data_IF_248359496240
#
_entry.id   IF_248359496240
#
_cell.length_a   1.000
_cell.length_b   1.000
_cell.length_c   1.000
_cell.angle_alpha   90.00
_cell.angle_beta   90.00
_cell.angle_gamma   90.00
#
_symmetry.space_group_name_H-M   'P 1'
#
loop_
_entity.id
_entity.type
_entity.pdbx_description
1 polymer ?
#
# COMPACT_ATOMS: atom_id res chain seq x y z
N UNK A 1 -38.87 -52.54 -2.19
CA UNK A 1 -37.76 -51.59 -1.40
C UNK A 1 -36.35 -51.87 -1.50
N UNK A 2 -35.87 -50.49 -2.26
CA UNK A 2 -35.13 -50.72 -3.15
C UNK A 2 -34.24 -49.37 -1.84
N UNK A 3 -33.13 -49.64 -1.52
CA UNK A 3 -31.93 -49.17 -0.89
C UNK A 3 -30.80 -48.00 -1.88
N UNK A 4 -31.46 -46.84 -1.43
CA UNK A 4 -31.06 -45.06 -1.40
C UNK A 4 -29.47 -45.43 -1.71
N UNK A 5 -28.67 -45.20 -2.87
CA UNK A 5 -27.20 -44.71 -2.90
C UNK A 5 -27.12 -43.20 -2.36
N UNK A 6 -26.25 -43.75 -1.81
CA UNK A 6 -25.17 -42.37 -0.71
C UNK A 6 -24.35 -41.70 -2.10
N UNK A 7 -24.54 -40.23 -1.94
CA UNK A 7 -23.52 -39.36 -2.58
C UNK A 7 -21.83 -39.44 -2.01
N UNK A 8 -20.43 -39.78 -2.72
CA UNK A 8 -19.35 -39.20 -2.69
C UNK A 8 -18.95 -37.86 -1.87
N UNK A 9 -18.20 -38.35 -0.57
CA UNK A 9 -17.47 -37.10 -0.08
C UNK A 9 -16.37 -36.84 -0.63
N UNK A 10 -16.04 -35.48 -0.90
CA UNK A 10 -15.02 -34.89 -1.88
C UNK A 10 -14.16 -34.38 -0.45
N UNK A 11 -12.58 -35.41 -0.22
CA UNK A 11 -12.04 -34.77 0.41
C UNK A 11 -10.95 -33.61 -0.17
N UNK A 12 -11.02 -32.70 0.55
CA UNK A 12 -9.82 -31.87 0.04
C UNK A 12 -8.56 -31.73 0.89
N UNK A 13 -7.34 -32.23 0.17
CA UNK A 13 -6.47 -32.67 0.84
C UNK A 13 -5.11 -30.91 0.74
N UNK A 14 -4.83 -30.31 1.63
CA UNK A 14 -4.33 -29.23 2.06
C UNK A 14 -2.71 -29.37 2.31
N UNK A 15 -2.37 -29.35 0.60
CA UNK A 15 -0.57 -29.31 0.99
C UNK A 15 -0.15 -27.93 1.28
N UNK A 16 0.45 -28.10 2.66
CA UNK A 16 1.47 -27.54 3.34
C UNK A 16 2.66 -27.28 2.29
N UNK A 17 3.35 -26.33 2.02
CA UNK A 17 4.40 -25.80 1.39
C UNK A 17 5.34 -25.09 2.47
N UNK A 18 6.29 -26.13 3.02
CA UNK A 18 7.26 -25.57 4.06
C UNK A 18 8.20 -25.00 3.23
N UNK A 19 8.69 -24.05 3.39
CA UNK A 19 10.06 -23.33 2.62
C UNK A 19 11.18 -24.00 3.10
N UNK A 20 12.58 -24.64 2.04
CA UNK A 20 13.78 -24.91 3.05
C UNK A 20 14.49 -23.56 3.38
N UNK A 21 14.69 -23.47 4.60
CA UNK A 21 15.72 -22.34 4.99
C UNK A 21 17.36 -22.98 4.91
N UNK A 22 17.95 -22.52 3.88
CA UNK A 22 19.31 -22.28 3.41
C UNK A 22 19.99 -22.31 4.77
N UNK A 23 20.84 -24.04 4.93
CA UNK A 23 22.09 -24.28 5.80
C UNK A 23 23.17 -23.45 5.41
N UNK A 24 23.87 -21.88 6.10
CA UNK A 24 24.90 -21.57 6.20
C UNK A 24 26.09 -22.74 7.25
N UNK A 25 26.80 -23.01 7.05
CA UNK A 25 28.22 -23.83 7.10
C UNK A 25 29.68 -22.90 7.70
N UNK A 26 29.74 -23.90 8.88
CA UNK A 26 31.47 -23.40 9.31
C UNK A 26 30.93 -22.06 10.16
N UNK A 27 31.73 -22.17 11.55
CA UNK A 27 33.05 -22.90 12.12
C UNK A 27 33.02 -22.72 13.58
N UNK A 28 33.50 -23.81 14.24
CA UNK A 28 33.65 -23.89 15.78
C UNK A 28 34.76 -23.70 16.86
N UNK A 29 34.42 -23.08 18.07
CA UNK A 29 34.92 -22.96 19.26
C UNK A 29 33.95 -22.99 20.05
N UNK A 30 33.58 -23.88 21.17
CA UNK A 30 34.25 -24.27 22.42
C UNK A 30 34.04 -23.20 23.92
N UNK A 31 33.44 -23.90 25.03
CA UNK A 31 33.13 -23.67 26.27
C UNK A 31 31.93 -22.64 26.60
N UNK A 32 31.44 -23.06 27.40
CA UNK A 32 30.83 -23.65 28.62
C UNK A 32 29.71 -23.90 28.88
N UNK A 33 28.97 -24.51 30.32
CA UNK A 33 27.81 -25.20 30.10
C UNK A 33 27.24 -24.11 31.57
N UNK A 34 26.59 -23.79 31.12
CA UNK A 34 25.09 -23.19 32.66
C UNK A 34 23.91 -23.94 32.46
N UNK A 35 23.46 -24.61 33.47
CA UNK A 35 22.03 -25.25 33.29
C UNK A 35 20.89 -24.32 33.55
N UNK A 36 20.16 -24.14 32.79
CA UNK A 36 18.55 -22.75 33.39
C UNK A 36 17.53 -23.78 32.80
N UNK A 37 16.76 -24.07 34.18
CA UNK A 37 15.49 -25.02 33.76
C UNK A 37 14.43 -24.47 32.67
N UNK A 38 13.57 -25.35 31.93
CA UNK A 38 12.67 -25.52 31.55
C UNK A 38 11.48 -25.04 32.19
N UNK A 39 10.72 -24.63 31.51
CA UNK A 39 9.02 -24.15 32.10
C UNK A 39 8.31 -24.51 31.32
N UNK A 40 6.65 -25.61 31.69
CA UNK A 40 6.69 -25.97 30.56
C UNK A 40 5.03 -24.34 30.89
N UNK A 41 4.88 -23.85 29.47
CA UNK A 41 3.29 -23.43 28.94
C UNK A 41 2.80 -23.34 27.99
N UNK A 42 2.29 -24.61 28.65
CA UNK A 42 0.91 -24.99 27.29
C UNK A 42 -0.19 -23.54 27.51
N UNK A 43 -0.98 -23.43 25.70
CA UNK A 43 -1.83 -22.51 25.84
C UNK A 43 -2.19 -22.49 24.17
N UNK A 44 -2.77 -23.31 23.37
CA UNK A 44 -3.64 -23.07 22.60
C UNK A 44 -5.07 -22.62 23.04
N UNK A 45 -5.97 -22.47 21.88
CA UNK A 45 -6.18 -21.94 20.73
C UNK A 45 -7.02 -20.62 20.19
N UNK A 46 -6.76 -20.69 19.39
CA UNK A 46 -8.36 -20.05 17.96
C UNK A 46 -7.94 -20.22 16.28
N UNK A 47 -8.49 -21.01 16.17
CA UNK A 47 -8.88 -21.04 15.01
C UNK A 47 -10.10 -20.05 14.23
N UNK A 48 -9.80 -19.29 13.63
CA UNK A 48 -10.64 -18.22 12.36
C UNK A 48 -10.37 -19.06 11.38
N UNK A 49 -11.19 -19.97 11.06
CA UNK A 49 -11.98 -20.13 9.87
C UNK A 49 -12.54 -19.35 8.94
N UNK A 50 -11.34 -18.30 8.25
CA UNK A 50 -12.15 -17.48 6.92
C UNK A 50 -13.21 -18.51 5.71
N UNK A 51 -14.16 -18.05 5.85
CA UNK A 51 -15.19 -18.31 4.90
C UNK A 51 -14.68 -17.47 3.64
N UNK A 52 -14.26 -17.92 2.58
CA UNK A 52 -14.15 -17.27 1.24
C UNK A 52 -15.08 -17.30 0.36
N UNK A 53 -15.80 -16.27 0.41
CA UNK A 53 -16.96 -15.72 0.12
C UNK A 53 -16.75 -15.57 -1.85
N UNK A 54 -17.28 -16.74 -2.49
CA UNK A 54 -16.92 -16.70 -3.90
C UNK A 54 -17.89 -15.82 -4.60
N UNK A 55 -17.74 -14.62 -5.36
CA UNK A 55 -18.46 -13.30 -5.98
C UNK A 55 -19.53 -14.32 -6.99
N UNK A 56 -20.70 -14.14 -6.79
CA UNK A 56 -21.64 -15.12 -7.78
C UNK A 56 -21.58 -13.79 -8.89
N UNK A 57 -21.70 -13.80 -10.41
CA UNK A 57 -21.76 -12.76 -11.12
C UNK A 57 -23.40 -12.52 -11.05
N UNK A 58 -23.64 -11.19 -11.17
CA UNK A 58 -24.69 -10.44 -11.33
C UNK A 58 -24.81 -9.68 -12.49
N UNK A 59 -26.08 -10.20 -13.32
CA UNK A 59 -26.21 -9.55 -14.69
C UNK A 59 -26.23 -8.32 -14.83
N UNK A 60 -25.82 -7.70 -15.76
CA UNK A 60 -25.93 -5.83 -16.38
C UNK A 60 -26.72 -6.05 -17.08
N UNK A 61 -28.07 -5.59 -16.20
CA UNK A 61 -28.98 -4.51 -17.23
C UNK A 61 -28.59 -3.56 -17.60
N UNK A 62 -28.71 -2.85 -18.50
CA UNK A 62 -28.33 -1.80 -19.29
C UNK A 62 -29.71 -0.51 -18.96
N UNK A 63 -28.71 0.43 -18.40
CA UNK A 63 -29.71 2.05 -18.52
C UNK A 63 -28.76 2.78 -18.99
N UNK A 64 -29.49 3.52 -19.92
CA UNK A 64 -28.74 4.97 -21.04
C UNK A 64 -28.95 6.29 -20.04
N UNK A 65 -27.67 6.27 -20.37
CA UNK A 65 -27.86 8.14 -19.63
C UNK A 65 -28.70 9.11 -20.74
N UNK A 66 -29.06 10.06 -19.70
CA UNK A 66 -28.32 11.26 -20.78
C UNK A 66 -27.51 12.31 -20.06
N UNK A 67 -26.72 12.94 -20.20
CA UNK A 67 -26.32 14.01 -20.14
C UNK A 67 -26.87 15.66 -19.50
N UNK A 68 -26.05 16.25 -18.53
CA UNK A 68 -25.94 17.73 -18.75
C UNK A 68 -26.54 18.82 -17.63
N UNK A 69 -25.43 19.81 -17.71
CA UNK A 69 -25.38 20.66 -16.87
C UNK A 69 -26.11 21.19 -15.26
N UNK A 70 -24.70 21.44 -14.70
CA UNK A 70 -24.92 22.76 -13.79
C UNK A 70 -25.21 23.93 -13.82
N UNK A 71 -26.37 24.65 -12.26
CA UNK A 71 -25.08 25.40 -11.92
C UNK A 71 -25.87 25.68 -10.34
N UNK A 72 -24.57 26.17 -9.80
CA UNK A 72 -25.15 26.91 -8.45
C UNK A 72 -25.44 26.61 -7.50
N UNK A 73 -23.86 26.49 -6.40
CA UNK A 73 -24.32 26.61 -5.12
C UNK A 73 -25.40 27.93 -4.28
N UNK A 74 -25.54 27.43 -3.21
CA UNK A 74 -26.50 28.04 -2.47
C UNK A 74 -26.49 26.99 -0.73
N UNK A 75 -25.17 27.35 -0.66
CA UNK A 75 -24.80 27.21 1.34
C UNK A 75 -25.92 28.12 2.03
N UNK A 76 -26.92 27.55 2.24
CA UNK A 76 -28.05 27.34 4.00
C UNK A 76 -27.40 27.33 5.18
N UNK A 77 -26.56 28.27 5.79
CA UNK A 77 -25.80 27.78 7.35
C UNK A 77 -27.17 27.88 8.11
N UNK A 78 -26.82 27.08 8.63
CA UNK A 78 -27.86 27.14 10.22
C UNK A 78 -27.42 27.93 11.15
N UNK A 79 -28.17 29.15 10.94
CA UNK A 79 -27.76 29.97 12.31
C UNK A 79 -28.23 29.36 13.54
N UNK A 80 -27.18 29.34 14.52
CA UNK A 80 -27.10 28.79 15.92
C UNK A 80 -28.14 29.71 16.20
N UNK A 81 -28.93 29.92 17.16
CA UNK A 81 -29.56 30.63 17.98
C UNK A 81 -28.73 30.75 19.30
N UNK A 82 -28.32 32.08 19.29
CA UNK A 82 -27.35 32.44 20.23
C UNK A 82 -28.61 32.40 21.46
N UNK A 83 -27.99 31.96 22.45
CA UNK A 83 -28.72 31.99 24.25
C UNK A 83 -28.62 33.33 24.78
N UNK A 84 -29.74 34.18 24.60
CA UNK A 84 -30.12 35.40 24.75
C UNK A 84 -30.22 35.10 26.44
N UNK A 85 -28.96 35.86 27.12
CA UNK A 85 -29.08 36.06 28.99
C UNK A 85 -30.09 37.27 28.85
N UNK A 86 -31.36 37.71 29.30
CA UNK A 86 -32.25 38.21 29.19
C UNK A 86 -32.20 38.32 30.75
N UNK A 87 -31.33 39.51 31.18
CA UNK A 87 -31.59 39.82 32.52
C UNK A 87 -32.81 40.27 33.35
N UNK A 88 -32.65 39.89 34.50
CA UNK A 88 -33.98 40.36 35.79
C UNK A 88 -34.28 41.73 35.22
N UNK A 89 -35.64 41.45 35.41
CA UNK A 89 -36.65 42.75 36.08
C UNK A 89 -37.52 42.18 36.90
N UNK A 90 -36.84 42.49 38.35
CA UNK A 90 -38.33 42.18 39.50
C UNK A 90 -39.06 43.27 39.41
N UNK A 91 -40.03 43.23 38.99
CA UNK A 91 -41.00 44.10 39.19
C UNK A 91 -42.25 43.57 40.51
N UNK A 92 -41.95 43.58 41.55
CA UNK A 92 -43.12 43.04 42.50
C UNK A 92 -44.27 44.12 42.42
N UNK A 93 -45.46 43.59 42.06
CA UNK A 93 -47.03 44.09 42.57
C UNK A 93 -46.91 43.87 44.01
N UNK A 94 -47.41 44.93 44.53
CA UNK A 94 -48.02 45.11 45.84
C UNK A 94 -48.80 44.53 46.68
N UNK A 95 -48.44 43.92 47.88
CA UNK A 95 -49.50 42.98 48.43
C UNK A 95 -50.67 43.90 48.82
N UNK A 96 -51.73 43.80 48.20
CA UNK A 96 -53.15 44.21 48.32
C UNK A 96 -53.77 43.46 49.29
N UNK A 97 -53.74 43.45 50.90
CA UNK A 97 -54.31 43.23 51.49
C UNK A 97 -55.81 43.38 51.86
N UNK A 98 -56.83 42.74 51.22
CA UNK A 98 -58.28 42.99 51.16
C UNK A 98 -58.50 41.19 51.86
N UNK A 99 -59.44 41.35 52.37
CA UNK A 99 -60.56 40.23 53.40
C UNK A 99 -60.06 39.25 52.62
N UNK A 100 -60.11 38.22 53.58
CA UNK A 100 -60.62 36.73 53.60
C UNK A 100 -62.22 36.71 54.04
N UNK A 101 -62.58 36.76 52.70
CA UNK A 101 -64.13 36.08 53.26
C UNK A 101 -63.59 34.70 51.79
N UNK A 102 -64.05 33.45 52.82
CA UNK A 102 -63.51 31.90 52.18
C UNK A 102 -65.16 31.44 51.08
N UNK A 103 -64.79 32.14 50.13
CA UNK A 103 -66.05 31.73 48.89
C UNK A 103 -64.90 31.84 47.62
N UNK A 104 -63.87 31.33 47.79
CA UNK A 104 -62.94 31.04 46.83
C UNK A 104 -63.38 29.67 46.38
N UNK A 105 -63.64 29.50 44.63
CA UNK A 105 -63.45 28.17 44.73
C UNK A 105 -62.82 27.20 44.01
N UNK A 106 -62.04 26.80 45.31
CA UNK A 106 -60.73 25.88 45.54
C UNK A 106 -60.37 24.56 44.95
N UNK A 107 -61.54 24.15 44.47
CA UNK A 107 -61.59 22.92 43.85
C UNK A 107 -61.23 23.28 42.29
N UNK A 108 -61.26 24.56 41.62
CA UNK A 108 -61.11 25.43 40.85
C UNK A 108 -60.03 25.35 40.43
N UNK A 109 -58.96 25.99 41.84
CA UNK A 109 -57.31 25.69 41.87
C UNK A 109 -56.80 24.51 42.10
N UNK A 110 -57.28 23.49 42.96
CA UNK A 110 -56.65 22.13 42.70
C UNK A 110 -57.11 21.53 41.30
N UNK A 111 -57.71 21.33 40.32
CA UNK A 111 -57.81 21.36 39.10
C UNK A 111 -57.33 22.12 38.38
N UNK A 112 -56.71 22.98 38.33
CA UNK A 112 -55.82 23.97 37.47
C UNK A 112 -54.66 23.66 37.70
N UNK A 113 -54.25 23.63 39.35
CA UNK A 113 -52.65 23.25 39.62
C UNK A 113 -52.64 21.72 39.11
N UNK A 114 -53.42 21.06 39.33
CA UNK A 114 -53.25 19.21 38.59
C UNK A 114 -53.18 19.08 37.02
N UNK A 115 -53.88 19.81 36.58
CA UNK A 115 -53.65 20.53 35.10
C UNK A 115 -52.29 20.73 34.24
N UNK A 116 -51.71 22.04 35.14
CA UNK A 116 -50.52 22.63 35.28
C UNK A 116 -49.45 21.59 35.57
N UNK A 117 -49.12 20.77 36.76
CA UNK A 117 -48.54 19.62 36.83
C UNK A 117 -48.59 18.76 35.84
N UNK A 118 -49.57 18.03 35.17
CA UNK A 118 -49.64 17.18 34.19
C UNK A 118 -48.98 18.23 32.99
N UNK A 119 -49.11 19.20 32.65
CA UNK A 119 -48.67 19.62 31.33
C UNK A 119 -47.06 20.14 31.73
N UNK A 120 -46.89 20.70 32.55
CA UNK A 120 -44.96 20.45 33.36
C UNK A 120 -44.75 18.65 33.39
N UNK A 121 -45.34 17.71 33.42
CA UNK A 121 -44.57 16.69 33.01
C UNK A 121 -44.61 16.06 31.73
N UNK A 122 -45.74 16.32 30.65
CA UNK A 122 -45.42 16.55 29.25
C UNK A 122 -44.56 16.86 28.33
N UNK A 123 -44.33 18.41 29.30
CA UNK A 123 -43.55 19.47 28.81
C UNK A 123 -41.84 18.70 29.01
N UNK A 124 -41.94 18.50 29.80
CA UNK A 124 -40.35 17.82 30.48
C UNK A 124 -40.16 16.52 30.04
N UNK A 125 -41.07 15.37 29.08
CA UNK A 125 -40.96 14.22 28.73
C UNK A 125 -40.09 14.32 27.14
N UNK A 126 -40.73 15.81 26.59
CA UNK A 126 -40.88 16.17 24.97
C UNK A 126 -39.85 16.92 24.84
N UNK A 127 -38.79 17.61 26.44
CA UNK A 127 -37.58 17.97 26.07
C UNK A 127 -36.65 16.94 26.38
N UNK A 128 -36.75 15.93 27.30
CA UNK A 128 -36.16 14.72 27.19
C UNK A 128 -35.59 13.90 25.71
N UNK A 129 -36.94 13.51 25.11
CA UNK A 129 -37.01 13.10 23.74
C UNK A 129 -36.35 13.56 22.81
N UNK A 130 -36.72 14.91 22.80
CA UNK A 130 -35.64 16.09 21.93
C UNK A 130 -34.26 16.02 22.12
N UNK A 131 -33.84 16.02 23.07
CA UNK A 131 -32.39 15.87 24.01
C UNK A 131 -31.97 14.57 23.16
N UNK A 132 -32.76 13.28 23.70
CA UNK A 132 -32.29 11.81 22.54
C UNK A 132 -32.25 12.24 21.48
N UNK A 133 -33.31 12.73 20.60
CA UNK A 133 -33.11 12.66 19.32
C UNK A 133 -31.96 13.46 18.84
N UNK A 134 -31.52 14.74 19.39
CA UNK A 134 -30.54 15.73 18.40
C UNK A 134 -29.10 14.42 18.94
N UNK A 135 -28.95 13.84 20.22
CA UNK A 135 -28.01 13.40 20.39
C UNK A 135 -27.55 12.43 19.71
N UNK A 136 -28.60 11.36 19.32
CA UNK A 136 -28.85 10.28 18.27
C UNK A 136 -28.06 11.12 16.57
N UNK A 137 -28.64 12.19 16.37
CA UNK A 137 -28.27 12.90 15.00
C UNK A 137 -27.31 13.32 15.11
N UNK A 138 -26.31 13.79 16.08
CA UNK A 138 -24.61 13.95 16.43
C UNK A 138 -24.09 13.19 15.96
N UNK A 139 -24.70 11.09 16.53
CA UNK A 139 -24.21 10.40 16.42
C UNK A 139 -24.17 9.73 15.03
N UNK A 140 -25.17 10.09 14.65
CA UNK A 140 -25.28 9.52 12.91
C UNK A 140 -24.28 10.22 12.22
N UNK A 141 -24.33 11.43 12.43
CA UNK A 141 -23.41 12.21 11.44
C UNK A 141 -21.37 12.05 11.44
N UNK A 142 -21.28 11.64 12.66
CA UNK A 142 -20.30 11.78 12.96
C UNK A 142 -20.04 10.12 12.30
N UNK A 143 -20.53 9.25 12.24
CA UNK A 143 -20.45 8.05 12.05
C UNK A 143 -20.91 7.40 10.30
N UNK A 144 -21.90 8.56 9.76
CA UNK A 144 -21.56 8.97 7.96
C UNK A 144 -19.88 9.62 8.16
N UNK A 145 -19.54 10.42 8.81
CA UNK A 145 -18.26 11.18 8.02
C UNK A 145 -17.17 9.96 8.26
N UNK A 146 -16.58 9.23 9.64
CA UNK A 146 -15.97 7.73 9.40
C UNK A 146 -16.38 7.07 8.23
N UNK A 147 -17.44 6.62 8.13
CA UNK A 147 -17.83 5.77 7.12
C UNK A 147 -17.31 6.68 5.43
N UNK A 148 -17.40 7.81 5.60
CA UNK A 148 -16.70 8.49 3.90
C UNK A 148 -15.28 8.20 4.59
N UNK A 149 -14.59 8.61 5.15
CA UNK A 149 -13.14 8.33 5.48
C UNK A 149 -12.87 6.97 5.71
N UNK A 150 -13.12 5.96 5.95
CA UNK A 150 -12.78 4.51 5.32
C UNK A 150 -13.05 4.35 3.89
N UNK A 151 -14.05 4.35 3.37
CA UNK A 151 -14.39 4.64 1.87
C UNK A 151 -12.96 5.38 0.97
N UNK A 152 -12.55 6.64 1.62
CA UNK A 152 -11.43 6.98 0.72
C UNK A 152 -10.45 6.43 1.12
N UNK A 153 -9.88 6.08 2.67
CA UNK A 153 -8.88 5.28 2.40
C UNK A 153 -9.10 4.01 1.76
N UNK A 154 -9.82 3.42 1.51
CA UNK A 154 -10.08 1.77 1.02
C UNK A 154 -9.96 2.47 -0.52
N UNK A 155 -10.13 3.35 -1.09
CA UNK A 155 -10.12 3.81 -2.55
C UNK A 155 -8.84 4.02 -3.13
N UNK A 156 -8.17 4.36 -2.45
CA UNK A 156 -6.72 5.35 -1.90
C UNK A 156 -5.59 3.84 -1.85
N UNK A 157 -5.68 2.53 -1.15
CA UNK A 157 -5.51 1.73 -1.28
C UNK A 157 -5.57 0.55 -1.99
N UNK A 158 -6.81 0.73 -2.95
CA UNK A 158 -7.00 -0.52 -3.83
C UNK A 158 -6.73 0.41 -5.03
N UNK A 159 -5.93 2.03 -5.54
CA UNK A 159 -5.19 2.45 -6.53
C UNK A 159 -3.55 1.91 -6.33
N UNK A 160 -3.38 1.88 -5.20
CA UNK A 160 -2.03 1.13 -4.99
C UNK A 160 -1.51 0.43 -4.93
N UNK A 161 -2.71 -0.82 -4.80
CA UNK A 161 -2.47 -2.28 -5.31
C UNK A 161 -2.46 -1.87 -6.82
N UNK A 162 -3.51 -1.50 -7.70
CA UNK A 162 -3.78 -1.39 -9.05
C UNK A 162 -2.11 -1.21 -9.56
N UNK A 163 -1.53 -0.32 -8.85
CA UNK A 163 -0.35 0.57 -9.59
C UNK A 163 1.40 -0.52 -9.00
N UNK A 164 1.01 -1.50 -8.27
CA UNK A 164 1.84 -2.30 -7.69
C UNK A 164 1.35 -3.62 -8.51
N UNK A 165 0.55 -3.83 -8.97
CA UNK A 165 0.37 -5.01 -9.99
C UNK A 165 0.59 -4.62 -11.05
N UNK A 166 0.79 -3.41 -11.94
CA UNK A 166 1.18 -3.08 -13.24
C UNK A 166 2.85 -3.04 -12.75
N UNK A 167 3.47 -2.27 -11.80
CA UNK A 167 4.84 -2.25 -11.50
C UNK A 167 5.26 -3.98 -11.58
N UNK A 168 4.53 -4.73 -10.84
CA UNK A 168 4.81 -6.45 -11.18
C UNK A 168 4.82 -6.86 -12.50
N UNK A 169 4.04 -6.46 -13.21
CA UNK A 169 3.48 -6.88 -14.69
C UNK A 169 4.63 -6.07 -15.15
N UNK A 170 5.01 -5.03 -15.17
CA UNK A 170 6.37 -4.84 -16.18
C UNK A 170 7.72 -5.43 -15.61
N UNK A 171 7.80 -5.73 -14.68
CA UNK A 171 8.84 -6.55 -13.85
C UNK A 171 9.48 -7.74 -14.27
N UNK A 172 7.59 -8.42 -15.05
CA UNK A 172 8.16 -10.06 -15.52
C UNK A 172 8.28 -10.04 -17.09
N UNK A 173 7.61 -8.58 -17.56
CA UNK A 173 8.12 -8.30 -18.89
C UNK A 173 9.10 -8.63 -19.13
N UNK A 174 9.97 -7.44 -18.39
CA UNK A 174 11.00 -7.50 -18.59
C UNK A 174 12.34 -8.36 -18.56
N UNK A 175 11.88 -9.18 -17.01
CA UNK A 175 12.85 -10.72 -17.26
C UNK A 175 12.88 -11.38 -18.71
N UNK A 176 11.38 -11.52 -19.10
CA UNK A 176 10.92 -12.71 -20.10
C UNK A 176 11.87 -12.30 -21.28
N UNK A 177 11.81 -10.59 -21.66
CA UNK A 177 13.04 -10.11 -22.66
C UNK A 177 14.60 -10.43 -22.19
N UNK A 178 14.92 -10.13 -20.86
CA UNK A 178 16.43 -10.58 -20.64
C UNK A 178 16.44 -11.88 -20.74
N UNK A 179 15.86 -12.91 -20.32
CA UNK A 179 15.89 -14.11 -20.56
C UNK A 179 16.05 -14.24 -22.40
N UNK A 180 15.01 -14.16 -22.81
CA UNK A 180 15.28 -13.83 -24.68
C UNK A 180 16.30 -13.61 -24.98
N UNK A 181 16.93 -12.37 -24.73
CA UNK A 181 18.12 -11.64 -25.26
C UNK A 181 19.50 -12.65 -24.46
N UNK A 182 19.26 -13.16 -23.69
CA UNK A 182 20.40 -14.41 -22.35
C UNK A 182 20.07 -15.55 -23.57
N UNK A 183 19.82 -16.24 -23.80
CA UNK A 183 19.35 -17.19 -24.98
C UNK A 183 19.50 -17.16 -26.23
N UNK A 184 19.71 -16.10 -26.66
CA UNK A 184 20.14 -15.30 -27.92
C UNK A 184 22.04 -15.90 -27.65
N UNK A 185 22.27 -14.30 -26.77
CA UNK A 185 24.02 -14.50 -26.74
C UNK A 185 24.24 -15.65 -26.25
N UNK A 186 23.85 -16.89 -25.78
CA UNK A 186 24.28 -18.31 -25.27
C UNK A 186 24.39 -18.93 -26.19
N UNK A 187 23.24 -18.99 -27.60
CA UNK A 187 23.14 -19.64 -29.08
C UNK A 187 24.84 -18.98 -30.06
N UNK A 188 24.90 -18.18 -29.96
CA UNK A 188 25.81 -17.19 -30.76
C UNK A 188 27.10 -17.56 -30.28
N UNK A 189 27.51 -17.49 -28.23
CA UNK A 189 28.66 -18.15 -28.17
C UNK A 189 28.67 -19.55 -28.35
N UNK A 190 27.67 -20.18 -28.37
CA UNK A 190 28.27 -21.70 -28.69
C UNK A 190 28.20 -21.64 -30.24
N UNK A 191 28.00 -20.65 -31.28
CA UNK A 191 28.15 -20.78 -32.63
C UNK A 191 29.33 -20.73 -32.86
N UNK A 192 30.18 -19.62 -32.23
CA UNK A 192 31.32 -19.22 -32.36
C UNK A 192 32.04 -19.59 -31.68
N UNK A 193 32.06 -20.69 -30.93
CA UNK A 193 32.84 -21.72 -30.13
C UNK A 193 33.37 -22.60 -31.40
N UNK A 194 31.83 -23.22 -31.77
CA UNK A 194 32.23 -24.58 -32.44
C UNK A 194 32.52 -23.84 -33.33
N UNK A 195 32.63 -22.87 -34.53
CA UNK A 195 32.84 -22.10 -35.44
C UNK A 195 34.59 -21.97 -35.02
N UNK A 196 35.25 -21.52 -34.07
CA UNK A 196 36.67 -21.33 -33.56
C UNK A 196 37.28 -22.96 -33.56
N UNK A 197 36.23 -23.95 -33.16
CA UNK A 197 37.10 -25.30 -33.11
C UNK A 197 37.15 -25.71 -34.51
N UNK A 198 36.12 -25.43 -35.33
CA UNK A 198 35.55 -26.12 -36.42
C UNK A 198 37.55 -25.20 -37.32
N UNK A 199 37.48 -24.05 -37.26
CA UNK A 199 38.73 -23.56 -38.38
C UNK A 199 40.19 -23.79 -37.82
N UNK A 200 39.84 -24.08 -36.11
CA UNK A 200 41.47 -24.41 -35.59
C UNK A 200 41.77 -26.07 -35.96
N UNK A 201 40.67 -26.59 -35.61
CA UNK A 201 41.33 -28.68 -36.28
C UNK A 201 40.81 -28.83 -37.74
N UNK A 202 40.07 -27.69 -38.67
CA UNK A 202 40.46 -27.97 -39.76
C UNK A 202 41.82 -27.25 -40.58
N UNK A 203 41.34 -26.32 -41.54
CA UNK A 203 42.04 -25.43 -42.34
C UNK A 203 43.06 -25.18 -41.77
N UNK A 204 43.10 -24.47 -40.81
CA UNK A 204 44.36 -23.58 -40.10
C UNK A 204 45.40 -24.93 -39.48
N UNK A 205 45.12 -26.26 -38.97
CA UNK A 205 45.82 -26.95 -38.53
C UNK A 205 46.88 -27.32 -39.89
N UNK A 206 45.63 -28.13 -41.10
CA UNK A 206 46.73 -28.03 -42.33
C UNK A 206 47.51 -27.17 -42.88
N UNK A 207 46.95 -26.23 -42.77
CA UNK A 207 48.03 -24.71 -43.39
C UNK A 207 49.20 -24.72 -42.54
N UNK A 208 48.65 -24.60 -41.05
CA UNK A 208 49.95 -24.76 -40.03
C UNK A 208 51.42 -26.02 -40.54
N UNK A 209 50.73 -26.72 -40.44
CA UNK A 209 51.47 -28.11 -40.83
C UNK A 209 52.39 -27.92 -41.92
N UNK A 210 51.63 -27.59 -43.36
CA UNK A 210 52.55 -27.20 -44.30
C UNK A 210 53.48 -26.39 -44.34
N UNK A 211 52.87 -25.06 -43.78
CA UNK A 211 54.31 -23.99 -43.08
C UNK A 211 55.62 -24.80 -42.56
N UNK A 212 54.75 -25.24 -41.22
CA UNK A 212 55.80 -25.61 -40.71
C UNK A 212 57.08 -26.74 -41.18
N UNK A 213 56.29 -27.66 -41.81
CA UNK A 213 57.35 -28.48 -42.95
C UNK A 213 58.39 -27.56 -43.95
N UNK A 214 58.03 -26.33 -44.84
CA UNK A 214 58.52 -25.50 -45.76
C UNK A 214 59.62 -25.01 -44.60
N UNK A 215 59.51 -24.46 -43.62
CA UNK A 215 60.37 -23.68 -42.31
C UNK A 215 60.91 -24.91 -42.15
N UNK A 216 61.11 -25.72 -41.90
CA UNK A 216 61.57 -27.07 -41.66
C UNK A 216 62.95 -27.24 -42.95
N UNK A 217 62.64 -27.09 -44.18
CA UNK A 217 63.01 -27.54 -45.29
C UNK A 217 64.29 -26.24 -45.31
N UNK A 218 63.89 -25.21 -45.10
CA UNK A 218 65.06 -23.71 -45.03
C UNK A 218 65.78 -23.77 -44.20
N UNK A 219 65.12 -24.26 -42.55
CA UNK A 219 66.42 -24.23 -41.36
C UNK A 219 65.75 -23.52 -40.63
N UNK A 220 64.30 -22.65 -40.89
CA UNK A 220 63.94 -22.05 -39.55
C UNK A 220 63.10 -22.61 -38.34
N UNK A 221 62.91 -21.89 -37.42
CA UNK A 221 62.30 -22.55 -36.01
C UNK A 221 60.85 -22.88 -36.54
N UNK A 222 59.60 -23.43 -36.24
CA UNK A 222 58.46 -23.29 -36.38
C UNK A 222 57.54 -22.43 -35.60
N UNK A 223 56.89 -22.38 -36.46
CA UNK A 223 55.43 -21.15 -36.11
C UNK A 223 54.91 -21.04 -34.91
N UNK A 224 55.12 -20.39 -33.91
CA UNK A 224 53.98 -20.39 -32.57
C UNK A 224 52.49 -20.81 -32.28
N UNK A 225 52.29 -21.46 -31.86
CA UNK A 225 51.19 -22.34 -31.50
C UNK A 225 49.85 -21.15 -31.50
N UNK A 226 48.59 -21.19 -31.89
CA UNK A 226 47.87 -20.87 -32.24
C UNK A 226 46.99 -19.75 -30.90
N UNK A 227 47.26 -21.15 -30.29
CA UNK A 227 46.83 -20.78 -28.44
C UNK A 227 47.92 -19.61 -27.71
N UNK A 228 49.06 -19.39 -27.97
CA UNK A 228 50.29 -18.99 -27.96
C UNK A 228 49.48 -17.21 -28.46
N UNK A 229 49.00 -17.31 -29.72
CA UNK A 229 48.35 -15.84 -30.29
C UNK A 229 47.54 -15.32 -29.95
N UNK A 230 46.56 -16.42 -29.65
CA UNK A 230 44.96 -15.92 -29.11
C UNK A 230 44.92 -15.14 -27.72
N UNK A 231 46.56 -15.92 -26.85
CA UNK A 231 46.62 -15.55 -25.43
C UNK A 231 46.86 -13.72 -25.46
N UNK A 232 48.20 -13.61 -26.16
CA UNK A 232 48.69 -12.04 -26.47
C UNK A 232 47.56 -11.53 -27.39
N UNK A 233 47.19 -11.91 -28.13
CA UNK A 233 45.61 -11.04 -28.49
C UNK A 233 44.58 -10.35 -27.33
N UNK A 234 44.33 -11.93 -26.74
CA UNK A 234 43.52 -11.56 -25.23
C UNK A 234 43.97 -10.57 -24.65
N UNK A 235 45.38 -10.46 -23.95
CA UNK A 235 45.92 -9.59 -23.28
C UNK A 235 45.85 -8.11 -24.05
N UNK A 236 46.25 -7.96 -24.76
CA UNK A 236 46.09 -6.74 -25.47
C UNK A 236 44.77 -6.29 -25.86
N UNK A 237 43.90 -6.98 -26.03
CA UNK A 237 42.86 -6.18 -25.79
C UNK A 237 41.74 -5.81 -24.23
N UNK A 238 42.59 -6.56 -23.30
CA UNK A 238 42.48 -6.44 -21.99
C UNK A 238 42.93 -5.26 -21.04
N UNK A 239 44.57 -5.25 -22.12
CA UNK A 239 45.23 -3.81 -22.06
C UNK A 239 44.03 -2.51 -22.73
N UNK A 240 44.08 -2.44 -23.57
CA UNK A 240 43.27 -1.42 -24.32
C UNK A 240 41.08 -0.65 -23.67
N UNK A 241 40.69 -2.09 -23.06
CA UNK A 241 39.93 -1.68 -22.54
C UNK A 241 40.18 -0.94 -21.02
N UNK A 242 41.38 -1.39 -20.07
CA UNK A 242 41.65 -0.48 -19.28
C UNK A 242 42.21 1.10 -19.72
N UNK A 243 42.81 1.26 -20.63
CA UNK A 243 43.73 2.33 -21.42
C UNK A 243 42.01 3.42 -21.77
N UNK A 244 40.86 2.26 -22.61
CA UNK A 244 39.59 3.49 -23.07
C UNK A 244 38.90 3.23 -21.74
N UNK A 245 38.73 2.84 -20.40
CA UNK A 245 37.90 2.80 -19.33
C UNK A 245 38.24 4.19 -18.60
N UNK A 246 39.80 4.41 -18.65
CA UNK A 246 40.53 5.45 -18.04
C UNK A 246 40.28 6.89 -18.27
N UNK A 247 39.67 6.91 -19.94
CA UNK A 247 39.37 8.24 -20.89
C UNK A 247 38.00 8.46 -20.77
N UNK A 248 37.53 7.19 -20.50
CA UNK A 248 35.46 7.37 -20.52
C UNK A 248 35.28 7.72 -18.57
N UNK A 249 36.21 7.76 -17.80
CA UNK A 249 36.03 8.28 -16.55
C UNK A 249 36.09 9.48 -16.22
N UNK A 250 37.13 9.98 -17.22
CA UNK A 250 37.00 11.70 -16.69
C UNK A 250 36.04 12.42 -16.63
N UNK A 251 35.07 12.20 -17.66
CA UNK A 251 34.11 12.75 -18.13
C UNK A 251 32.45 11.92 -17.33
N UNK A 252 32.28 11.08 -16.46
CA UNK A 252 31.37 10.69 -16.17
C UNK A 252 31.51 10.94 -14.18
N UNK A 253 31.87 12.35 -13.92
CA UNK A 253 31.98 12.95 -12.52
C UNK A 253 30.75 14.05 -12.85
N UNK A 254 29.96 13.29 -12.61
CA UNK A 254 28.52 14.06 -12.39
C UNK A 254 27.40 12.64 -11.88
N UNK A 255 27.09 12.89 -10.84
CA UNK A 255 25.83 11.56 -10.48
C UNK A 255 24.45 12.91 -10.55
N UNK A 256 23.86 12.69 -11.65
CA UNK A 256 22.68 13.14 -11.52
C UNK A 256 21.39 11.81 -11.60
N UNK A 257 21.39 11.50 -10.61
CA UNK A 257 20.05 10.24 -10.19
C UNK A 257 19.04 10.98 -9.91
N UNK A 258 18.13 11.45 -10.69
CA UNK A 258 17.33 12.36 -10.40
C UNK A 258 16.05 11.82 -11.60
N UNK A 259 15.22 10.88 -11.15
CA UNK A 259 14.06 10.48 -11.44
C UNK A 259 13.26 11.67 -12.86
N UNK A 260 12.66 10.60 -13.60
CA UNK A 260 11.28 10.67 -14.43
C UNK A 260 10.87 12.19 -14.00
N UNK A 261 10.82 13.01 -15.07
CA UNK A 261 9.38 13.38 -16.50
C UNK A 261 8.73 14.34 -15.17
N UNK A 262 8.40 14.77 -14.63
CA UNK A 262 7.75 15.76 -14.28
C UNK A 262 7.51 17.26 -14.61
N UNK A 263 6.58 18.05 -15.13
CA UNK A 263 6.70 19.30 -15.46
C UNK A 263 7.28 20.20 -14.61
N UNK A 264 8.05 21.43 -14.71
CA UNK A 264 7.77 22.42 -13.55
C UNK A 264 6.22 23.56 -13.48
N UNK A 265 5.88 23.26 -12.52
CA UNK A 265 4.64 24.04 -12.35
C UNK A 265 4.39 24.78 -11.27
N UNK A 266 4.70 25.38 -10.31
CA UNK A 266 4.26 25.85 -9.44
C UNK A 266 4.44 25.47 -8.02
N UNK A 267 5.53 25.78 -6.84
CA UNK A 267 5.33 25.58 -5.91
C UNK A 267 4.70 27.20 -5.27
N UNK A 268 3.51 27.64 -4.11
CA UNK A 268 3.18 28.43 -3.77
C UNK A 268 4.33 28.78 -2.84
N UNK A 269 4.88 30.34 -3.14
CA UNK A 269 5.41 31.05 -2.63
C UNK A 269 4.62 31.30 -1.17
N UNK A 270 5.16 31.04 -0.20
CA UNK A 270 4.08 31.66 1.10
C UNK A 270 4.12 31.20 2.49
N UNK A 271 5.29 31.00 2.91
CA UNK A 271 5.42 30.50 4.35
C UNK A 271 6.00 31.65 4.78
N UNK A 272 5.41 32.67 5.76
CA UNK A 272 5.94 33.75 6.74
C UNK A 272 6.40 33.01 7.39
N UNK A 273 8.46 33.91 7.72
CA UNK A 273 8.72 33.14 8.70
C UNK A 273 8.49 34.10 10.18
N UNK A 274 8.05 34.18 10.74
CA UNK A 274 8.30 34.67 11.95
C UNK A 274 6.82 35.40 12.62
N UNK A 275 6.33 34.88 13.30
CA UNK A 275 6.15 36.42 14.60
C UNK A 275 6.33 35.14 16.09
N UNK A 276 7.30 35.92 16.78
CA UNK A 276 7.60 35.59 17.90
C UNK A 276 6.33 35.47 18.84
N UNK A 277 6.22 35.25 20.47
CA UNK A 277 5.85 34.96 21.62
C UNK A 277 4.29 35.48 21.77
N UNK A 278 3.98 35.23 22.80
CA UNK A 278 3.61 35.15 24.20
C UNK A 278 3.33 34.89 25.19
N UNK A 279 3.93 34.39 26.38
CA UNK A 279 4.14 33.73 27.53
C UNK A 279 2.94 34.77 28.49
N UNK A 280 2.36 34.16 28.90
CA UNK A 280 1.27 34.74 30.15
C UNK A 280 0.49 33.74 30.64
N UNK A 281 0.62 33.42 31.63
CA UNK A 281 -0.02 33.74 33.13
C UNK A 281 -1.25 34.32 33.30
N UNK A 282 -1.89 32.90 34.20
CA UNK A 282 -3.20 33.31 34.91
C UNK A 282 -3.47 31.92 35.08
#
# INVERSE_FOLDING_TARGET
MQPAAAAPRTTTTYVHYTSPSAAATRTVSTTTPTPVTPLPTTVAPKDVTFKSYTPQPQPTAARSQPTSVAPASTVTTPTAPTSAVMASSSSAPASASTGVTAQGDWTKDLVHLAKTAELKKHALTLQLHTAHILSSQALLDQKNRAIQDVKEQKNKLDSERTRLLESLRQVNEDRDKVDMLQGGIEKECSDLRAKILQLSEGEYAAAKSQVDKLRQELGQSPLPSLQTVIEEKKSQYLNERRLNATTSSVNASAPAVGTDGMPPGKRPRGRPKGSKNRKGSG
#
